data_IF_811513394992
#
_entry.id   IF_811513394992
#
_cell.length_a   1.000
_cell.length_b   1.000
_cell.length_c   1.000
_cell.angle_alpha   90.00
_cell.angle_beta   90.00
_cell.angle_gamma   90.00
#
_symmetry.space_group_name_H-M   'P 1'
#
loop_
_entity.id
_entity.type
_entity.pdbx_description
1 polymer ?
#
# COMPACT_ATOMS: atom_id res chain seq x y z
N UNK A 1 1.25 51.34 -4.09
CA UNK A 1 0.00 50.55 -4.95
C UNK A 1 -0.25 49.56 -3.88
N UNK A 2 -1.83 49.02 -3.92
CA UNK A 2 -2.36 48.30 -2.62
C UNK A 2 -1.98 46.97 -3.47
N UNK A 3 -1.46 45.83 -2.99
CA UNK A 3 -1.27 44.09 -3.03
C UNK A 3 -2.78 43.34 -3.45
N UNK A 4 -3.13 43.61 -4.05
CA UNK A 4 -4.45 42.65 -4.45
C UNK A 4 -4.73 41.32 -4.02
N UNK A 5 -4.74 40.91 -3.25
CA UNK A 5 -5.33 39.40 -2.33
C UNK A 5 -6.03 38.80 -3.26
N UNK A 6 -5.67 37.84 -4.24
CA UNK A 6 -7.27 36.85 -4.51
C UNK A 6 -8.12 36.28 -3.14
N UNK A 7 -8.64 35.90 -3.78
CA UNK A 7 -9.75 35.01 -2.25
C UNK A 7 -10.43 33.67 -3.84
N UNK A 8 -9.46 32.85 -3.54
CA UNK A 8 -9.80 31.37 -4.02
C UNK A 8 -11.50 31.05 -3.96
N UNK A 9 -11.50 30.53 -4.49
CA UNK A 9 -13.17 29.53 -4.48
C UNK A 9 -12.90 28.74 -3.36
N UNK A 10 -14.14 28.62 -2.53
CA UNK A 10 -13.59 27.69 -1.68
C UNK A 10 -13.47 26.02 -2.38
N UNK A 11 -12.55 24.84 -1.99
CA UNK A 11 -12.15 23.79 -2.40
C UNK A 11 -12.83 22.77 -2.18
N UNK A 12 -14.14 22.70 -3.17
CA UNK A 12 -15.15 21.13 -2.79
C UNK A 12 -14.66 19.77 -2.63
N UNK A 13 -14.51 19.59 -1.73
CA UNK A 13 -13.75 17.91 -1.21
C UNK A 13 -14.86 16.88 -1.06
N UNK A 14 -15.73 16.95 -1.82
CA UNK A 14 -16.93 15.87 -1.82
C UNK A 14 -16.45 14.42 -2.28
N UNK A 15 -16.22 14.01 -1.25
CA UNK A 15 -16.05 12.59 -0.54
C UNK A 15 -15.82 11.81 -2.10
N UNK A 16 -14.64 11.22 -2.25
CA UNK A 16 -13.98 10.08 -2.44
C UNK A 16 -12.36 10.28 -2.19
N UNK A 17 -11.74 11.15 -1.26
CA UNK A 17 -10.74 11.28 -1.35
C UNK A 17 -9.99 9.76 -0.55
N UNK A 18 -9.40 8.97 -1.83
CA UNK A 18 -8.74 7.84 -1.74
C UNK A 18 -7.44 8.13 -1.59
N UNK A 19 -6.55 7.21 -0.41
CA UNK A 19 -5.28 7.39 -0.14
C UNK A 19 -4.67 6.00 -0.75
N UNK A 20 -3.59 6.22 -1.48
CA UNK A 20 -3.08 4.70 -2.08
C UNK A 20 -1.90 4.62 -1.45
N UNK A 21 -1.88 3.80 -0.73
CA UNK A 21 -0.51 2.82 -0.31
C UNK A 21 -0.15 1.72 -1.13
N UNK A 22 0.69 1.28 -1.13
CA UNK A 22 1.73 0.26 -1.99
C UNK A 22 2.57 -0.69 -0.94
N UNK A 23 1.92 -2.03 -1.81
CA UNK A 23 1.81 -3.17 -1.08
C UNK A 23 2.99 -4.22 -2.10
N UNK A 24 3.95 -4.78 -0.87
CA UNK A 24 4.57 -5.64 -1.27
C UNK A 24 4.31 -7.13 -0.51
N UNK A 25 3.77 -8.20 -1.33
CA UNK A 25 3.77 -9.56 -0.50
C UNK A 25 4.64 -10.21 -1.10
N UNK A 26 5.43 -11.24 -0.17
CA UNK A 26 6.42 -11.91 -0.65
C UNK A 26 6.83 -13.44 0.13
N UNK A 27 7.24 -14.45 -0.27
CA UNK A 27 7.28 -15.84 0.32
C UNK A 27 8.56 -16.11 0.44
N UNK A 28 9.42 -16.01 1.53
CA UNK A 28 10.77 -16.50 1.74
C UNK A 28 10.82 -17.67 0.91
N UNK A 29 12.94 -18.27 1.35
CA UNK A 29 13.40 -19.48 1.24
C UNK A 29 12.63 -20.44 1.89
N UNK A 30 12.41 -20.24 2.89
CA UNK A 30 11.71 -21.41 3.91
C UNK A 30 10.15 -21.08 3.67
N UNK A 31 9.63 -20.26 2.97
CA UNK A 31 8.21 -20.53 2.52
C UNK A 31 7.37 -19.77 3.40
N UNK A 32 7.75 -19.18 4.44
CA UNK A 32 6.80 -18.11 5.68
C UNK A 32 6.59 -16.71 4.34
N UNK A 33 5.49 -16.55 4.63
CA UNK A 33 5.21 -15.17 4.06
C UNK A 33 5.25 -13.68 4.72
N UNK A 34 5.64 -12.95 3.84
CA UNK A 34 5.14 -11.32 4.83
C UNK A 34 4.76 -10.29 3.69
N UNK A 35 3.96 -9.95 4.23
CA UNK A 35 3.59 -8.15 4.09
C UNK A 35 3.84 -7.25 4.12
N UNK A 36 4.22 -5.99 3.25
CA UNK A 36 4.85 -5.07 3.37
C UNK A 36 4.31 -3.76 2.88
N UNK A 37 3.74 -2.70 3.42
CA UNK A 37 3.22 -1.25 3.06
C UNK A 37 3.37 -0.33 3.30
N UNK A 38 3.63 0.67 1.82
CA UNK A 38 4.94 1.97 1.74
C UNK A 38 3.78 3.10 1.64
N UNK A 39 3.88 4.17 1.76
CA UNK A 39 3.20 5.15 1.30
C UNK A 39 3.62 5.70 -0.12
N UNK A 40 5.38 5.10 -0.19
CA UNK A 40 5.66 6.10 -1.13
C UNK A 40 5.98 4.42 -2.51
N UNK A 41 5.72 5.30 -3.68
CA UNK A 41 5.76 3.44 -4.80
C UNK A 41 7.44 3.36 -4.76
N UNK A 42 8.27 4.40 -4.75
CA UNK A 42 9.75 3.83 -4.33
C UNK A 42 10.38 3.14 -3.34
N UNK A 43 10.05 3.34 -2.55
CA UNK A 43 10.04 1.81 -1.21
C UNK A 43 9.46 1.39 -1.23
N UNK A 44 8.29 0.57 -1.84
CA UNK A 44 7.55 -0.26 -2.17
C UNK A 44 8.69 -1.43 -2.97
N UNK A 45 9.11 -0.75 -4.53
CA UNK A 45 9.82 -1.20 -5.54
C UNK A 45 11.12 -1.30 -4.81
N UNK A 46 11.88 -0.53 -3.71
CA UNK A 46 12.85 -0.81 -3.02
C UNK A 46 13.05 -2.59 -2.01
N UNK A 47 11.97 -2.72 -1.80
CA UNK A 47 11.21 -3.56 -1.13
C UNK A 47 11.25 -4.58 -1.60
N UNK A 48 10.59 -4.56 -2.76
CA UNK A 48 10.41 -6.09 -3.77
C UNK A 48 11.60 -6.35 -4.43
N UNK A 49 12.46 -5.14 -4.75
CA UNK A 49 13.92 -5.90 -5.58
C UNK A 49 14.57 -6.27 -4.24
N UNK A 50 14.60 -6.12 -3.03
CA UNK A 50 15.88 -6.80 -2.25
C UNK A 50 14.84 -8.19 -1.45
N UNK A 51 13.93 -8.55 -1.69
CA UNK A 51 12.82 -9.62 -1.50
C UNK A 51 13.48 -10.54 -2.68
N UNK A 52 13.43 -9.82 -3.73
CA UNK A 52 14.28 -10.86 -5.11
C UNK A 52 15.44 -11.64 -4.83
N UNK A 53 16.50 -10.33 -4.72
CA UNK A 53 17.93 -10.42 -4.72
C UNK A 53 18.18 -11.21 -3.34
N UNK A 54 17.35 -11.17 -2.62
CA UNK A 54 17.43 -12.42 -1.27
C UNK A 54 17.11 -13.95 -1.71
N UNK A 55 17.17 -13.83 -2.70
CA UNK A 55 15.74 -15.25 -3.06
C UNK A 55 14.63 -15.66 -2.67
N UNK A 56 13.75 -14.76 -2.54
CA UNK A 56 12.07 -14.74 -2.12
C UNK A 56 11.96 -15.84 -3.20
N UNK A 57 10.79 -17.01 -3.20
CA UNK A 57 10.30 -17.72 -3.45
C UNK A 57 9.01 -17.16 -4.40
N UNK A 58 8.64 -16.15 -4.07
CA UNK A 58 7.54 -15.48 -4.87
C UNK A 58 7.72 -13.97 -4.24
N UNK A 59 6.90 -12.94 -5.20
CA UNK A 59 7.15 -11.66 -5.13
C UNK A 59 6.06 -10.77 -5.52
N UNK A 60 5.26 -10.32 -5.17
CA UNK A 60 4.28 -9.88 -5.52
C UNK A 60 3.73 -8.19 -5.20
N UNK A 61 3.55 -7.29 -6.18
CA UNK A 61 3.57 -6.05 -5.73
C UNK A 61 2.11 -5.63 -6.73
N UNK A 62 1.10 -4.55 -5.56
CA UNK A 62 0.16 -4.03 -6.25
C UNK A 62 0.04 -2.49 -4.87
N UNK A 63 -0.98 -2.00 -5.63
CA UNK A 63 -1.99 -0.79 -4.89
C UNK A 63 -2.96 -0.92 -4.06
N UNK A 64 -3.11 -0.72 -2.91
CA UNK A 64 -4.21 -0.54 -2.49
C UNK A 64 -4.73 0.75 -2.06
N UNK A 65 -5.93 0.98 -2.34
CA UNK A 65 -7.27 2.04 -2.37
C UNK A 65 -8.09 1.72 -0.80
N UNK A 66 -7.59 2.90 -0.08
CA UNK A 66 -8.30 3.19 0.99
C UNK A 66 -9.05 4.87 1.67
N UNK A 67 -9.70 4.68 2.36
CA UNK A 67 -10.00 5.89 2.59
C UNK A 67 -9.46 6.69 3.08
N UNK A 68 -9.38 7.99 2.42
CA UNK A 68 -8.18 8.74 3.20
C UNK A 68 -8.16 9.16 4.81
N UNK A 69 -9.01 8.39 5.34
CA UNK A 69 -8.65 8.78 7.04
C UNK A 69 -7.52 7.48 7.31
N UNK A 70 -7.87 6.47 6.31
CA UNK A 70 -6.85 5.46 6.87
C UNK A 70 -4.96 5.84 6.72
N UNK A 71 -5.01 5.87 7.69
CA UNK A 71 -3.39 6.16 8.28
C UNK A 71 -2.46 4.85 7.63
N UNK A 72 -1.47 4.96 7.57
CA UNK A 72 -0.22 3.45 7.70
C UNK A 72 -0.11 2.33 8.04
N UNK A 73 -0.69 2.13 9.52
CA UNK A 73 -0.94 1.33 10.83
C UNK A 73 -2.22 0.66 10.06
N UNK A 74 -3.61 1.45 9.40
CA UNK A 74 -4.89 0.61 9.14
C UNK A 74 -4.91 0.22 7.98
N UNK A 75 -3.63 0.70 7.25
CA UNK A 75 -3.59 0.41 5.87
C UNK A 75 -2.97 -1.17 6.26
N UNK A 76 -1.95 -1.30 6.82
CA UNK A 76 -0.88 -2.50 7.25
C UNK A 76 -2.28 -3.65 8.21
N UNK A 77 -2.76 -3.23 8.53
CA UNK A 77 -3.92 -4.13 9.37
C UNK A 77 -4.90 -4.68 7.84
N UNK A 78 -5.26 -3.54 7.04
CA UNK A 78 -6.22 -4.52 6.03
C UNK A 78 -5.49 -5.24 5.21
N UNK A 79 -3.75 -5.02 4.78
CA UNK A 79 -2.87 -5.91 4.17
C UNK A 79 -3.08 -6.90 4.87
N UNK A 80 -2.66 -7.33 5.84
CA UNK A 80 -2.49 -8.56 7.01
C UNK A 80 -3.55 -9.42 6.95
N UNK A 81 -4.73 -8.77 6.87
CA UNK A 81 -6.02 -9.33 7.09
C UNK A 81 -6.60 -10.19 5.53
N UNK A 82 -6.28 -9.56 5.15
CA UNK A 82 -6.67 -9.85 3.15
C UNK A 82 -5.44 -10.90 2.91
N UNK A 83 -4.45 -11.20 3.54
CA UNK A 83 -3.41 -11.46 3.50
C UNK A 83 -4.13 -13.38 4.25
N UNK A 84 -4.62 -13.15 5.51
CA UNK A 84 -5.12 -14.44 5.91
C UNK A 84 -6.37 -14.74 5.73
N UNK A 85 -6.91 -13.86 5.09
CA UNK A 85 -7.98 -14.59 3.84
C UNK A 85 -7.99 -15.09 2.92
N UNK A 86 -6.87 -15.18 2.23
CA UNK A 86 -5.92 -15.44 0.77
C UNK A 86 -5.39 -17.17 1.19
N UNK A 87 -5.21 -17.34 2.68
CA UNK A 87 -4.36 -18.62 2.93
C UNK A 87 -5.28 -19.57 3.45
N UNK A 88 -6.40 -19.00 4.27
CA UNK A 88 -7.55 -19.88 4.01
C UNK A 88 -8.58 -19.74 3.11
N UNK A 89 -8.39 -19.44 1.72
CA UNK A 89 -9.23 -19.81 0.60
C UNK A 89 -8.17 -20.86 0.13
N UNK A 90 -6.88 -21.15 0.02
CA UNK A 90 -6.34 -21.92 -0.75
C UNK A 90 -6.29 -21.58 -2.24
N UNK A 91 -6.49 -20.33 -2.67
CA UNK A 91 -6.22 -19.75 -3.62
C UNK A 91 -4.86 -19.24 -4.30
N UNK A 92 -4.09 -19.77 -3.70
CA UNK A 92 -2.38 -19.71 -3.62
C UNK A 92 -1.93 -20.95 -3.43
N UNK A 93 -1.46 -21.90 -4.67
CA UNK A 93 -0.87 -22.96 -4.60
C UNK A 93 0.07 -22.82 -5.68
#
# INVERSE_FOLDING_TARGET
MAVEIDRLLPLDVTSDEVRIFHVVEWVDTVGRWFVDVFPELGSRNECARAAADAGAKRVAVYEMYTPFVCDLDGARDYATDHQRCMEERGTIH
#
